data_IF_879673645534
#
_entry.id   IF_879673645534
#
_cell.length_a   1.000
_cell.length_b   1.000
_cell.length_c   1.000
_cell.angle_alpha   90.00
_cell.angle_beta   90.00
_cell.angle_gamma   90.00
#
_symmetry.space_group_name_H-M   'P 1'
#
loop_
_entity.id
_entity.type
_entity.pdbx_description
1 polymer ?
#
# COMPACT_ATOMS: atom_id res chain seq x y z
N UNK A 1 11.18 3.13 15.82
CA UNK A 1 10.55 3.48 14.68
C UNK A 1 8.99 4.11 15.92
N UNK A 2 8.30 5.15 16.69
CA UNK A 2 7.40 5.25 17.25
C UNK A 2 6.16 4.81 16.51
N UNK A 3 4.88 4.00 17.15
CA UNK A 3 3.28 3.58 16.42
C UNK A 3 3.02 4.75 15.40
N UNK A 4 2.70 3.93 14.22
CA UNK A 4 2.11 4.75 12.89
C UNK A 4 0.93 5.41 14.00
N UNK A 5 0.69 6.68 13.85
CA UNK A 5 -0.61 7.40 13.97
C UNK A 5 -2.20 6.76 13.45
N UNK A 6 -2.02 6.24 12.70
CA UNK A 6 -2.80 5.25 12.13
C UNK A 6 -3.27 3.84 13.13
N UNK A 7 -2.35 3.23 13.38
CA UNK A 7 -2.48 2.35 14.18
C UNK A 7 -2.96 2.84 15.38
N UNK A 8 -2.30 3.43 15.37
CA UNK A 8 -2.36 3.94 17.47
C UNK A 8 -3.80 4.38 17.39
N UNK A 9 -4.46 5.53 16.44
CA UNK A 9 -5.65 5.70 16.29
C UNK A 9 -6.89 4.93 16.56
N UNK A 10 -6.22 4.10 15.57
CA UNK A 10 -7.39 2.43 15.28
C UNK A 10 -7.44 1.66 16.12
N UNK A 11 -6.56 1.08 16.77
CA UNK A 11 -6.18 -0.15 17.94
C UNK A 11 -5.75 0.39 19.55
N UNK A 12 -5.09 1.41 19.32
CA UNK A 12 -4.72 2.16 20.82
C UNK A 12 -5.54 2.65 21.27
N UNK A 13 -5.84 4.19 21.18
CA UNK A 13 -6.03 5.33 21.23
C UNK A 13 -8.19 5.06 20.89
N UNK A 14 -8.34 4.30 20.15
CA UNK A 14 -9.82 4.03 19.44
C UNK A 14 -10.24 4.71 19.55
N UNK A 15 -9.74 5.78 19.15
CA UNK A 15 -10.61 7.52 18.94
C UNK A 15 -10.84 7.53 17.29
N UNK A 16 -10.39 6.98 16.53
CA UNK A 16 -10.44 6.91 14.73
C UNK A 16 -9.86 8.96 14.47
N UNK A 17 -9.14 9.34 15.47
CA UNK A 17 -9.00 10.18 14.83
C UNK A 17 -6.81 10.05 14.79
N UNK A 18 -6.67 9.62 13.97
CA UNK A 18 -5.46 9.62 13.26
C UNK A 18 -4.51 10.78 13.16
N UNK A 19 -3.85 11.16 14.01
CA UNK A 19 -2.82 13.03 14.27
C UNK A 19 -1.90 12.50 13.00
N UNK A 20 -2.24 13.05 11.56
CA UNK A 20 -1.18 12.69 10.95
C UNK A 20 -0.43 13.82 10.80
N UNK A 21 1.24 13.82 10.14
CA UNK A 21 2.24 14.61 10.29
C UNK A 21 2.73 14.58 8.75
N UNK A 22 2.30 15.16 7.63
CA UNK A 22 2.39 16.71 7.65
C UNK A 22 0.39 16.62 7.89
N UNK A 23 -0.49 17.50 9.00
CA UNK A 23 -1.74 17.08 9.45
C UNK A 23 -2.77 17.66 7.87
N UNK A 24 -2.27 18.18 7.12
CA UNK A 24 -2.85 19.39 5.84
C UNK A 24 -2.24 18.73 4.45
N UNK A 25 -3.11 18.19 3.45
CA UNK A 25 -2.48 17.51 2.41
C UNK A 25 -1.90 18.74 1.60
N UNK A 26 -2.11 19.95 1.74
CA UNK A 26 -1.47 21.46 0.71
C UNK A 26 0.26 21.52 1.52
N UNK A 27 0.35 20.68 3.03
CA UNK A 27 1.41 20.76 3.19
C UNK A 27 2.51 19.63 2.80
N UNK A 28 1.66 18.51 2.33
CA UNK A 28 2.55 17.56 1.39
C UNK A 28 3.34 17.79 0.21
N UNK A 29 4.59 17.77 0.14
CA UNK A 29 5.34 18.16 -0.87
C UNK A 29 5.94 16.89 -1.62
N UNK A 30 5.66 17.73 -2.78
CA UNK A 30 6.17 16.66 -4.35
C UNK A 30 7.28 15.99 -3.74
N UNK A 31 8.67 16.21 -3.13
CA UNK A 31 9.57 15.64 -2.82
C UNK A 31 9.20 14.47 -1.15
N UNK A 32 8.39 14.66 -0.87
CA UNK A 32 7.63 14.05 -0.02
C UNK A 32 7.13 12.49 -0.50
N UNK A 33 6.57 12.90 -1.41
CA UNK A 33 5.63 11.79 -2.46
C UNK A 33 6.64 11.20 -3.40
N UNK A 34 7.71 11.95 -3.99
CA UNK A 34 8.74 10.94 -4.62
C UNK A 34 9.42 9.96 -3.86
N UNK A 35 9.96 10.50 -2.49
CA UNK A 35 11.02 9.41 -1.94
C UNK A 35 10.37 8.49 -0.69
N UNK A 36 8.77 8.28 -1.21
CA UNK A 36 7.72 6.81 -1.28
C UNK A 36 7.95 5.60 -2.02
N UNK A 37 8.29 6.34 -3.32
CA UNK A 37 8.09 5.59 -4.42
C UNK A 37 9.84 5.40 -5.07
N UNK A 38 10.81 5.63 -4.07
CA UNK A 38 12.27 5.68 -4.40
C UNK A 38 12.65 3.96 -4.24
N UNK A 39 13.21 3.84 -5.14
CA UNK A 39 13.43 2.33 -5.76
C UNK A 39 12.74 1.04 -5.78
N UNK A 40 11.45 2.18 -6.85
CA UNK A 40 10.75 1.12 -7.50
C UNK A 40 11.22 0.55 -9.05
N UNK A 41 12.16 1.52 -9.47
CA UNK A 41 13.12 0.72 -10.35
C UNK A 41 14.35 0.24 -10.07
N UNK A 42 14.41 -0.32 -8.77
CA UNK A 42 15.52 -1.22 -8.78
C UNK A 42 15.15 -2.65 -8.74
N UNK A 43 16.41 -3.77 -9.83
CA UNK A 43 16.15 -4.94 -10.45
C UNK A 43 15.67 -5.59 -9.14
N UNK A 44 15.86 -5.64 -7.84
CA UNK A 44 15.10 -6.48 -7.05
C UNK A 44 13.74 -6.21 -6.02
N UNK A 45 13.33 -5.27 -7.44
CA UNK A 45 11.67 -4.61 -6.72
C UNK A 45 10.73 -5.96 -7.48
N UNK A 46 10.12 -6.21 -6.71
CA UNK A 46 9.09 -8.14 -7.10
C UNK A 46 7.93 -7.41 -6.90
N UNK A 47 6.51 -7.69 -8.00
CA UNK A 47 5.48 -7.57 -8.12
C UNK A 47 4.97 -8.24 -6.77
N UNK A 48 3.99 -7.46 -6.04
CA UNK A 48 3.20 -8.22 -4.67
C UNK A 48 2.52 -9.60 -5.68
N UNK A 49 2.57 -10.44 -4.81
CA UNK A 49 1.99 -11.90 -5.41
C UNK A 49 0.82 -11.69 -4.50
N UNK A 50 -0.03 -11.77 -4.99
CA UNK A 50 -1.60 -12.05 -4.12
C UNK A 50 -1.95 -13.18 -4.19
N UNK A 51 -2.39 -13.59 -2.82
CA UNK A 51 -2.97 -15.79 -3.10
C UNK A 51 -4.35 -15.33 -3.92
N UNK A 52 -4.54 -16.09 -4.96
CA UNK A 52 -4.90 -16.20 -5.76
C UNK A 52 -6.84 -16.80 -4.93
N UNK A 53 -7.56 -15.99 -4.07
CA UNK A 53 -8.80 -16.51 -3.65
C UNK A 53 -9.64 -16.12 -4.52
N UNK A 54 -9.58 -15.71 -5.65
CA UNK A 54 -10.91 -16.23 -6.11
C UNK A 54 -10.29 -16.30 -7.36
N UNK A 55 -9.27 -17.65 -7.36
CA UNK A 55 -8.84 -18.19 -8.88
C UNK A 55 -10.12 -19.33 -8.96
N UNK A 56 -11.12 -19.07 -9.93
CA UNK A 56 -12.17 -20.05 -10.32
C UNK A 56 -12.09 -19.90 -11.98
N UNK A 57 -11.48 -18.86 -12.07
CA UNK A 57 -11.88 -18.29 -13.71
C UNK A 57 -10.92 -17.88 -14.37
N UNK A 58 -9.72 -17.67 -14.58
CA UNK A 58 -8.36 -17.79 -14.86
C UNK A 58 -7.91 -18.70 -15.33
N UNK A 59 -8.17 -20.00 -15.15
CA UNK A 59 -7.49 -21.29 -15.77
C UNK A 59 -8.06 -21.25 -16.95
N UNK A 60 -9.85 -21.19 -17.51
CA UNK A 60 -10.83 -21.22 -18.13
C UNK A 60 -10.66 -20.37 -19.49
N UNK A 61 -9.48 -19.12 -19.36
CA UNK A 61 -9.16 -17.91 -20.50
C UNK A 61 -8.03 -18.78 -20.75
N UNK A 62 -6.96 -19.39 -20.33
CA UNK A 62 -5.61 -19.74 -20.51
C UNK A 62 -5.65 -20.75 -21.07
N UNK A 63 -6.63 -21.42 -21.55
CA UNK A 63 -6.84 -22.91 -22.28
C UNK A 63 -6.85 -22.38 -23.53
N UNK A 64 -5.38 -23.10 -24.77
CA UNK A 64 -5.93 -22.93 -26.28
C UNK A 64 -7.05 -23.72 -26.63
N UNK A 65 -8.11 -23.00 -27.64
CA UNK A 65 -8.88 -23.22 -28.24
C UNK A 65 -8.10 -24.29 -28.90
N UNK A 66 -8.57 -25.67 -29.43
CA UNK A 66 -8.75 -26.23 -29.85
C UNK A 66 -9.35 -26.55 -31.01
#
# INVERSE_FOLDING_TARGET
MPESQGVRALLIDTDKKPKWEPSKLELVSKEMVDRCFAGIDDDDWKYLKLPCSRSNRLEELLKPKL
#
